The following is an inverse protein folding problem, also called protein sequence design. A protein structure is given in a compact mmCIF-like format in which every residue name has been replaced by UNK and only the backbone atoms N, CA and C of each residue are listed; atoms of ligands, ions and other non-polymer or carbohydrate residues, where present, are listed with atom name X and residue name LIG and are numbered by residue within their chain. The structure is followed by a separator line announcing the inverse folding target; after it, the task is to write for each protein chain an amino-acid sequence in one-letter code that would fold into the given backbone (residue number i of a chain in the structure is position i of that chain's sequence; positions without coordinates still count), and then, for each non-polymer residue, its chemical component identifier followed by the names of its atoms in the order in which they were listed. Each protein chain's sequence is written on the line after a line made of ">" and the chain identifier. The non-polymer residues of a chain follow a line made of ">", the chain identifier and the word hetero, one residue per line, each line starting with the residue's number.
data_IF_503304032125
#
_entry.id   IF_503304032125
#
_cell.length_a   1.000
_cell.length_b   1.000
_cell.length_c   1.000
_cell.angle_alpha   90.00
_cell.angle_beta   90.00
_cell.angle_gamma   90.00
#
_symmetry.space_group_name_H-M   'P 1'
#
loop_
_entity.id
_entity.type
_entity.pdbx_description
1 polymer ?
#
# COMPACT_ATOMS: atom_id res chain seq x y z
N UNK A 1 -5.90 -0.58 29.77
CA UNK A 1 -6.59 -1.68 29.19
C UNK A 1 -5.58 -1.75 27.54
N UNK A 2 -4.60 -1.90 27.32
CA UNK A 2 -4.27 -3.43 26.51
C UNK A 2 -5.66 -3.23 24.92
N UNK A 3 -4.55 -3.16 23.97
CA UNK A 3 -4.81 -3.60 22.64
C UNK A 3 -4.28 -3.25 21.59
N UNK A 4 -3.07 -3.55 22.02
CA UNK A 4 -2.01 -4.00 21.28
C UNK A 4 -2.21 -5.32 20.07
N UNK A 5 -3.09 -4.86 19.26
CA UNK A 5 -3.77 -5.43 18.36
C UNK A 5 -2.35 -6.17 17.37
N UNK A 6 -1.53 -6.58 17.50
CA UNK A 6 -0.76 -7.45 16.95
C UNK A 6 -1.31 -8.30 15.53
N UNK A 7 -1.09 -7.62 14.73
CA UNK A 7 -1.54 -7.28 13.27
C UNK A 7 -0.84 -8.93 12.82
N UNK A 8 -1.20 -10.33 13.21
CA UNK A 8 -0.37 -11.36 13.04
C UNK A 8 0.66 -10.90 11.15
N UNK A 9 1.30 -10.83 11.22
CA UNK A 9 1.50 -11.30 9.76
C UNK A 9 1.29 -12.73 9.52
N UNK A 10 0.20 -12.87 8.73
CA UNK A 10 -0.44 -14.33 8.18
C UNK A 10 0.21 -14.52 6.94
N UNK A 11 1.18 -15.47 7.89
CA UNK A 11 2.47 -16.36 6.39
C UNK A 11 1.54 -17.46 5.87
N UNK A 12 1.40 -17.13 4.51
CA UNK A 12 0.81 -18.91 4.10
C UNK A 12 2.20 -19.46 3.32
N UNK A 13 2.16 -20.58 3.27
CA UNK A 13 3.35 -21.51 2.39
C UNK A 13 2.89 -21.55 0.86
N UNK A 14 3.99 -21.24 -0.02
CA UNK A 14 3.15 -20.70 -1.15
C UNK A 14 2.43 -21.98 -1.75
N UNK A 15 2.82 -23.06 -1.65
CA UNK A 15 2.73 -24.63 -2.09
C UNK A 15 1.02 -25.06 -1.78
N UNK A 16 0.72 -23.84 -0.81
CA UNK A 16 -1.00 -24.34 -0.39
C UNK A 16 -1.67 -23.06 -1.11
N UNK A 17 -0.97 -22.55 -1.69
CA UNK A 17 -2.01 -21.72 -2.69
C UNK A 17 -2.36 -22.24 -4.30
N UNK A 18 -3.44 -22.39 -3.83
CA UNK A 18 -3.92 -22.94 -5.63
C UNK A 18 -4.07 -21.54 -6.51
N UNK A 19 -4.64 -20.91 -6.22
CA UNK A 19 -5.47 -19.68 -7.17
C UNK A 19 -5.12 -18.31 -6.51
N UNK A 20 -4.65 -17.27 -7.80
CA UNK A 20 -4.96 -15.97 -7.26
C UNK A 20 -6.09 -15.49 -8.19
N UNK A 21 -6.72 -14.59 -7.91
CA UNK A 21 -7.35 -13.93 -9.08
C UNK A 21 -7.74 -12.14 -8.69
N UNK A 22 -7.32 -11.38 -9.40
CA UNK A 22 -7.71 -9.89 -8.91
C UNK A 22 -9.27 -9.92 -9.15
N UNK A 23 -9.39 -9.33 -8.19
CA UNK A 23 -10.96 -8.65 -8.17
C UNK A 23 -11.47 -7.47 -8.40
N UNK A 24 -12.16 -7.26 -8.81
CA UNK A 24 -12.90 -5.72 -9.12
C UNK A 24 -13.64 -5.72 -7.74
N UNK A 25 -13.54 -4.74 -6.83
CA UNK A 25 -14.28 -4.27 -5.92
C UNK A 25 -14.99 -2.90 -5.72
N UNK A 26 -16.29 -2.58 -5.83
CA UNK A 26 -16.65 -1.09 -5.99
C UNK A 26 -15.79 -0.60 -7.28
N UNK A 27 -16.30 -0.99 -8.50
CA UNK A 27 -15.67 -0.39 -9.88
C UNK A 27 -14.40 -0.36 -9.85
N UNK A 28 -13.59 -0.37 -8.59
CA UNK A 28 -11.67 -0.66 -9.48
C UNK A 28 -11.31 -1.88 -9.28
N UNK A 29 -10.56 -2.24 -9.93
CA UNK A 29 -9.35 -3.25 -9.78
C UNK A 29 -8.29 -3.29 -8.41
N UNK A 30 -9.30 -2.98 -7.48
CA UNK A 30 -8.17 -2.83 -5.84
C UNK A 30 -8.44 -4.05 -5.03
N UNK A 31 -9.29 -5.23 -5.48
CA UNK A 31 -8.90 -6.67 -4.62
C UNK A 31 -8.10 -7.56 -4.75
N UNK A 32 -8.09 -8.71 -4.27
CA UNK A 32 -7.54 -10.06 -4.48
C UNK A 32 -8.30 -11.07 -3.67
N UNK A 33 -7.64 -12.13 -4.47
CA UNK A 33 -8.38 -13.12 -3.44
C UNK A 33 -8.09 -14.53 -4.11
N UNK A 34 -7.33 -14.92 -2.84
CA UNK A 34 -6.80 -16.06 -2.71
C UNK A 34 -7.50 -17.15 -2.83
N UNK A 35 -7.43 -18.33 -3.41
CA UNK A 35 -8.16 -19.66 -3.21
C UNK A 35 -6.93 -20.66 -2.96
N UNK A 36 -7.00 -20.99 -1.56
CA UNK A 36 -6.10 -21.94 -1.14
C UNK A 36 -6.44 -23.20 -1.23
N UNK A 37 -5.46 -24.52 -1.16
CA UNK A 37 -5.86 -26.24 -2.08
C UNK A 37 -6.66 -26.65 -0.88
N UNK A 38 -6.85 -26.11 0.33
CA UNK A 38 -7.40 -26.44 1.75
C UNK A 38 -9.35 -26.24 1.28
N UNK A 39 -9.36 -25.45 0.37
CA UNK A 39 -10.45 -24.62 -0.42
C UNK A 39 -10.78 -23.51 0.96
N UNK A 40 -10.22 -23.41 1.90
CA UNK A 40 -10.03 -21.65 2.23
C UNK A 40 -9.69 -20.52 1.18
N UNK A 41 -11.38 -19.95 1.55
CA UNK A 41 -10.38 -18.47 0.31
C UNK A 41 -10.21 -17.33 1.67
N UNK A 42 -8.93 -16.36 1.03
CA UNK A 42 -9.13 -15.24 1.38
C UNK A 42 -9.07 -13.82 0.69
N UNK A 43 -10.33 -13.20 1.00
CA UNK A 43 -10.32 -11.63 0.14
C UNK A 43 -9.60 -10.42 0.96
N UNK A 44 -8.33 -9.77 -0.08
CA UNK A 44 -8.04 -8.45 0.67
C UNK A 44 -9.02 -7.48 -0.50
N UNK A 45 -9.16 -6.36 0.48
CA UNK A 45 -9.79 -5.16 -0.32
C UNK A 45 -8.37 -4.23 0.20
N UNK A 46 -7.85 -3.90 -0.82
CA UNK A 46 -7.52 -2.28 -1.04
C UNK A 46 -7.63 -1.14 -1.00
N UNK A 47 -9.09 -1.14 -0.84
CA UNK A 47 -10.21 -0.19 -0.66
C UNK A 47 -9.44 1.36 0.09
N UNK A 48 -8.53 1.92 -0.94
CA UNK A 48 -9.08 3.42 -0.83
C UNK A 48 -8.64 4.63 0.05
N UNK A 49 -8.08 5.67 -0.31
CA UNK A 49 -7.84 6.71 0.27
C UNK A 49 -6.79 6.92 1.60
N UNK A 50 -6.53 6.13 2.43
CA UNK A 50 -5.41 6.76 3.76
C UNK A 50 -4.16 6.62 2.68
N UNK A 51 -3.99 5.41 1.39
CA UNK A 51 -2.34 5.32 1.39
C UNK A 51 -2.40 6.22 -0.12
N UNK A 52 -3.08 6.93 -0.70
CA UNK A 52 -3.13 7.48 -1.83
C UNK A 52 -2.94 8.87 -0.98
N UNK A 53 -3.69 9.37 -0.06
CA UNK A 53 -3.21 10.88 0.62
C UNK A 53 -1.83 10.97 1.57
N UNK A 54 -1.45 9.59 2.27
CA UNK A 54 0.09 9.46 2.64
C UNK A 54 1.08 9.75 0.77
N UNK A 55 0.72 8.72 0.16
CA UNK A 55 1.45 9.37 -1.02
C UNK A 55 1.49 10.77 -1.81
N UNK A 56 0.37 11.04 -2.38
CA UNK A 56 0.53 12.71 -2.09
C UNK A 56 1.23 13.43 -1.36
N UNK A 57 0.77 13.17 0.02
CA UNK A 57 1.61 14.72 0.62
C UNK A 57 3.28 14.22 0.59
N UNK A 58 3.67 13.06 0.74
CA UNK A 58 4.83 12.40 0.54
C UNK A 58 5.90 12.87 -0.70
N UNK A 59 5.10 12.90 -2.10
CA UNK A 59 4.77 13.77 -3.42
C UNK A 59 5.13 14.57 -3.32
N UNK A 60 4.13 15.57 -2.45
CA UNK A 60 4.55 17.35 -2.25
C UNK A 60 5.21 17.46 -1.55
N UNK A 61 6.07 16.71 -0.70
CA UNK A 61 7.33 16.87 0.66
C UNK A 61 8.69 17.07 -0.49
N UNK A 62 8.78 15.96 -1.18
CA UNK A 62 9.83 15.37 -2.22
C UNK A 62 9.51 16.53 -3.44
N UNK A 63 8.53 16.91 -4.12
CA UNK A 63 8.29 18.26 -4.66
C UNK A 63 8.80 19.33 -3.86
N UNK A 64 8.44 19.95 -3.13
CA UNK A 64 8.90 20.96 -2.43
C UNK A 64 10.14 20.70 -2.04
N UNK A 65 11.08 20.01 -1.25
CA UNK A 65 12.18 19.69 -1.06
C UNK A 65 13.40 19.72 -2.52
N UNK A 66 12.81 19.59 -3.83
CA UNK A 66 13.66 19.72 -4.55
C UNK A 66 13.45 21.25 -5.29
N UNK A 67 12.28 21.62 -5.31
CA UNK A 67 12.67 23.37 -5.32
C UNK A 67 13.40 23.74 -4.57
N UNK A 68 13.23 23.16 -3.11
CA UNK A 68 14.23 24.10 -2.29
C UNK A 68 15.63 24.00 -2.35
N UNK A 69 16.04 22.83 -2.78
CA UNK A 69 17.59 22.84 -3.62
C UNK A 69 17.84 23.81 -4.79
N UNK A 70 16.88 24.03 -5.37
CA UNK A 70 17.15 24.76 -6.35
C UNK A 70 17.55 26.26 -6.12
N UNK A 71 16.56 26.83 -5.24
CA UNK A 71 16.59 28.21 -4.70
C UNK A 71 17.32 28.42 -3.34
N UNK A 72 18.02 27.21 -2.85
CA UNK A 72 19.26 26.87 -1.79
C UNK A 72 20.72 27.09 -2.74
N UNK A 73 20.89 26.67 -3.58
CA UNK A 73 21.91 26.34 -4.64
C UNK A 73 22.06 28.34 -5.10
N UNK A 74 21.22 28.71 -5.85
CA UNK A 74 21.05 30.67 -5.90
C UNK A 74 21.78 31.28 -5.03
N UNK A 75 21.86 30.83 -3.45
CA UNK A 75 22.24 32.08 -2.03
C UNK A 75 23.24 31.52 -2.14
N UNK A 76 24.05 30.45 -2.67
CA UNK A 76 25.79 29.86 -2.28
C UNK A 76 26.40 30.43 -2.77
N UNK A 77 25.81 30.78 -4.32
CA UNK A 77 26.86 31.01 -5.44
C UNK A 77 26.99 33.09 -5.64
N UNK A 78 26.53 33.53 -4.62
CA UNK A 78 26.50 35.36 -4.40
C UNK A 78 27.27 35.61 -3.14
#
# INVERSE_FOLDING_TARGET
>A
GQYYQQDKDRSWLVSSLHQIYSRRYLLRRSALELFMVDRSNFFFDFGRAEQIFKRTQLMERWANWERKKDHTLWLELD
#
